data_IF_683397108662
#
_entry.id   IF_683397108662
#
_cell.length_a   1.000
_cell.length_b   1.000
_cell.length_c   1.000
_cell.angle_alpha   90.00
_cell.angle_beta   90.00
_cell.angle_gamma   90.00
#
_symmetry.space_group_name_H-M   'P 1'
#
loop_
_entity.id
_entity.type
_entity.pdbx_description
1 polymer ?
#
# COMPACT_ATOMS: atom_id res chain seq x y z
N UNK A 1 3.92 9.10 -63.30
CA UNK A 1 2.62 9.29 -63.19
C UNK A 1 2.19 10.46 -61.86
N UNK A 2 2.37 11.56 -62.41
CA UNK A 2 0.58 12.09 -62.37
C UNK A 2 -0.21 11.83 -61.39
N UNK A 3 -0.14 13.37 -60.17
CA UNK A 3 -0.98 14.10 -60.22
C UNK A 3 -2.42 14.25 -59.62
N UNK A 4 -2.50 15.05 -58.46
CA UNK A 4 -3.35 15.95 -57.99
C UNK A 4 -4.99 15.26 -58.00
N UNK A 5 -5.49 15.26 -56.41
CA UNK A 5 -6.10 16.66 -56.16
C UNK A 5 -6.43 17.01 -54.33
N UNK A 6 -6.60 18.33 -54.17
CA UNK A 6 -7.41 19.37 -53.14
C UNK A 6 -8.76 19.69 -53.33
N UNK A 7 -8.95 19.99 -52.03
CA UNK A 7 -9.80 20.41 -51.39
C UNK A 7 -10.75 20.40 -50.23
N UNK A 8 -10.89 20.95 -49.14
CA UNK A 8 -11.09 22.46 -49.03
C UNK A 8 -12.53 22.82 -48.49
N UNK A 9 -13.51 22.70 -47.81
CA UNK A 9 -14.73 23.19 -47.21
C UNK A 9 -14.65 23.48 -45.76
N UNK A 10 -14.62 25.01 -45.21
CA UNK A 10 -15.28 26.08 -45.19
C UNK A 10 -16.70 26.04 -44.65
N UNK A 11 -16.39 26.26 -43.34
CA UNK A 11 -18.00 26.91 -42.15
C UNK A 11 -19.52 26.96 -42.72
N UNK A 12 -20.24 26.89 -41.76
CA UNK A 12 -21.21 27.67 -41.64
C UNK A 12 -21.51 28.04 -40.48
N UNK A 13 -21.82 29.00 -39.78
CA UNK A 13 -22.17 29.68 -38.66
C UNK A 13 -23.45 29.54 -38.60
N UNK A 14 -24.30 29.96 -37.19
CA UNK A 14 -25.68 29.97 -36.77
C UNK A 14 -25.38 30.41 -35.62
N UNK A 15 -25.46 30.84 -34.77
CA UNK A 15 -26.42 32.15 -34.32
C UNK A 15 -27.54 31.59 -33.70
N UNK A 16 -27.33 32.54 -32.22
CA UNK A 16 -28.57 32.77 -31.12
C UNK A 16 -28.58 32.07 -30.14
N UNK A 17 -29.48 32.92 -29.21
CA UNK A 17 -29.41 34.56 -28.42
C UNK A 17 -28.79 35.05 -27.59
N UNK A 18 -28.14 35.73 -27.43
CA UNK A 18 -27.80 36.93 -26.31
C UNK A 18 -29.00 37.17 -25.72
N UNK A 19 -29.13 37.00 -24.17
CA UNK A 19 -30.20 37.03 -23.19
C UNK A 19 -28.60 38.28 -22.16
N UNK A 20 -29.24 39.52 -22.34
CA UNK A 20 -28.84 39.99 -20.85
C UNK A 20 -29.66 40.93 -20.36
N UNK A 21 -29.35 40.49 -19.19
CA UNK A 21 -29.92 41.24 -17.85
C UNK A 21 -31.24 41.60 -17.56
N UNK A 22 -31.75 40.98 -16.30
CA UNK A 22 -32.83 41.50 -15.44
C UNK A 22 -32.11 41.19 -14.44
N UNK A 23 -31.88 42.08 -13.07
CA UNK A 23 -31.25 41.94 -12.01
C UNK A 23 -32.68 42.89 -11.05
N UNK A 24 -32.56 41.45 -10.05
CA UNK A 24 -33.23 42.10 -8.92
C UNK A 24 -32.18 42.84 -8.09
N UNK A 25 -32.39 43.74 -7.27
CA UNK A 25 -31.94 44.76 -6.57
C UNK A 25 -32.25 44.09 -4.80
N UNK A 26 -31.94 44.49 -4.05
CA UNK A 26 -32.03 44.04 -2.34
C UNK A 26 -32.88 42.82 -1.78
N UNK A 27 -32.17 42.25 -0.60
CA UNK A 27 -31.69 43.34 0.29
C UNK A 27 -30.96 42.40 1.30
N UNK A 28 -30.13 43.05 2.01
CA UNK A 28 -29.18 42.75 3.30
C UNK A 28 -29.94 41.50 4.31
N UNK A 29 -29.12 40.11 4.90
CA UNK A 29 -29.11 39.34 5.54
C UNK A 29 -28.33 38.41 5.70
N UNK A 30 -26.92 38.25 6.20
CA UNK A 30 -26.34 37.42 6.64
C UNK A 30 -25.16 36.54 5.86
N UNK A 31 -24.19 37.24 6.00
CA UNK A 31 -23.11 36.38 6.45
C UNK A 31 -22.67 35.48 7.03
N UNK A 32 -23.24 34.54 6.63
CA UNK A 32 -23.29 33.26 7.29
C UNK A 32 -21.88 31.96 6.67
N UNK A 33 -20.77 32.71 6.62
CA UNK A 33 -19.35 31.67 6.40
C UNK A 33 -19.90 30.35 7.24
N UNK A 34 -20.44 29.65 5.88
CA UNK A 34 -20.41 28.02 6.12
C UNK A 34 -19.22 27.84 6.74
N UNK A 35 -18.59 27.82 7.49
CA UNK A 35 -17.38 26.74 7.75
C UNK A 35 -16.71 25.88 6.81
N UNK A 36 -16.02 26.46 5.98
CA UNK A 36 -15.37 25.03 5.00
C UNK A 36 -15.06 23.88 6.31
N UNK A 37 -15.43 22.68 5.17
CA UNK A 37 -15.28 21.51 6.12
C UNK A 37 -14.06 21.29 6.52
N UNK A 38 -14.30 20.91 7.98
CA UNK A 38 -12.76 20.76 9.01
C UNK A 38 -12.42 19.54 8.25
N UNK A 39 -11.25 19.51 7.90
CA UNK A 39 -10.76 17.85 7.15
C UNK A 39 -10.34 16.87 8.23
N UNK A 40 -11.51 16.24 7.57
CA UNK A 40 -11.84 14.90 8.37
C UNK A 40 -10.44 14.00 8.21
N UNK A 41 -9.84 13.53 9.50
CA UNK A 41 -8.61 12.91 9.42
C UNK A 41 -9.12 11.74 9.33
N UNK A 42 -8.38 10.91 8.49
CA UNK A 42 -8.46 8.90 8.36
C UNK A 42 -7.29 8.85 8.88
N UNK A 43 -8.00 7.91 9.94
CA UNK A 43 -7.02 7.34 10.83
C UNK A 43 -6.38 6.54 9.73
N UNK A 44 -6.65 5.57 8.62
CA UNK A 44 -6.37 4.61 8.27
C UNK A 44 -4.53 5.22 6.56
N UNK A 45 -4.99 6.45 6.62
CA UNK A 45 -3.67 7.24 5.98
C UNK A 45 -2.39 7.09 6.14
N UNK A 46 -1.63 6.18 6.67
CA UNK A 46 -0.57 5.84 6.60
C UNK A 46 0.62 6.75 7.10
N UNK A 47 0.50 8.02 7.85
CA UNK A 47 1.64 8.46 8.98
C UNK A 47 1.57 9.74 9.41
N UNK A 48 1.06 10.18 8.66
CA UNK A 48 1.44 11.95 8.95
C UNK A 48 -0.35 12.49 9.40
N UNK A 49 -1.00 11.47 9.29
CA UNK A 49 -2.49 11.86 10.13
C UNK A 49 -2.15 11.34 11.41
N UNK A 50 -1.35 9.82 11.51
CA UNK A 50 -1.60 9.43 13.39
C UNK A 50 -0.77 10.16 14.18
N UNK A 51 0.30 11.00 13.37
CA UNK A 51 1.70 11.68 14.30
C UNK A 51 0.90 13.12 14.46
N UNK A 52 0.39 13.76 13.81
CA UNK A 52 -0.69 14.45 14.44
C UNK A 52 -1.66 14.39 14.90
N UNK A 53 -2.21 13.34 15.23
CA UNK A 53 -3.34 12.85 16.11
C UNK A 53 -2.78 12.40 17.50
N UNK A 54 -1.93 12.31 17.55
CA UNK A 54 -1.18 11.22 18.70
C UNK A 54 -0.40 11.43 19.03
N UNK A 55 1.08 12.53 18.36
CA UNK A 55 2.14 13.38 19.00
C UNK A 55 3.35 11.88 18.73
N UNK A 56 2.48 10.46 18.38
CA UNK A 56 3.52 9.26 18.14
C UNK A 56 4.31 9.18 17.07
N UNK A 57 5.50 9.05 16.79
CA UNK A 57 6.03 8.95 15.63
C UNK A 57 6.27 7.33 14.79
N UNK A 58 6.26 7.07 14.18
CA UNK A 58 6.52 5.87 12.93
C UNK A 58 8.25 5.77 13.04
N UNK A 59 8.47 4.41 13.32
CA UNK A 59 9.71 4.42 12.46
C UNK A 59 10.25 3.17 12.04
N UNK A 60 11.28 3.49 11.14
CA UNK A 60 11.77 2.24 10.27
C UNK A 60 12.56 1.35 10.71
N UNK A 61 12.06 -0.04 10.22
CA UNK A 61 12.74 -1.36 11.12
C UNK A 61 12.73 -2.11 9.49
N UNK A 62 14.15 -2.50 9.55
CA UNK A 62 14.31 -3.58 8.45
C UNK A 62 14.53 -4.65 8.87
N UNK A 63 13.68 -6.09 8.13
CA UNK A 63 13.62 -7.34 8.33
C UNK A 63 14.96 -7.98 7.83
N UNK A 64 15.79 -9.20 8.40
CA UNK A 64 16.68 -9.86 7.94
C UNK A 64 16.31 -11.26 8.25
N UNK A 65 16.28 -12.08 7.48
CA UNK A 65 15.84 -13.84 7.26
C UNK A 65 16.67 -15.06 7.79
N UNK A 66 16.63 -15.80 8.63
CA UNK A 66 17.29 -16.78 8.72
C UNK A 66 16.38 -17.78 7.96
N UNK A 67 17.12 -18.40 6.83
CA UNK A 67 16.03 -19.57 6.11
C UNK A 67 15.96 -20.92 6.79
N UNK A 68 14.61 -21.37 6.69
CA UNK A 68 14.74 -23.12 6.95
C UNK A 68 14.08 -23.92 6.07
N UNK A 69 15.06 -24.70 6.25
CA UNK A 69 14.90 -25.85 4.55
C UNK A 69 13.09 -26.34 4.84
N UNK A 70 12.52 -26.55 5.92
CA UNK A 70 11.35 -26.99 6.26
C UNK A 70 10.30 -25.85 5.77
N UNK A 71 10.78 -24.76 5.59
CA UNK A 71 9.56 -24.13 4.67
C UNK A 71 10.03 -23.21 3.87
N UNK A 72 11.29 -23.16 3.10
CA UNK A 72 11.41 -22.35 2.13
C UNK A 72 11.32 -23.50 0.60
N UNK A 73 11.76 -25.10 0.69
CA UNK A 73 11.17 -25.72 -0.17
C UNK A 73 12.36 -24.71 -1.53
N UNK A 74 11.60 -24.97 -2.31
CA UNK A 74 12.49 -24.62 -3.93
C UNK A 74 12.62 -22.98 -4.11
N UNK A 75 11.83 -21.81 -2.75
CA UNK A 75 11.65 -20.89 -2.90
C UNK A 75 10.09 -20.12 -2.16
N UNK A 76 10.14 -19.11 -0.94
CA UNK A 76 9.17 -19.10 -0.11
C UNK A 76 9.03 -17.64 -0.85
N UNK A 77 7.62 -17.37 -1.13
CA UNK A 77 7.21 -15.40 -1.17
C UNK A 77 6.63 -15.59 0.30
N UNK A 78 6.65 -14.17 0.90
CA UNK A 78 6.30 -13.91 2.23
C UNK A 78 5.60 -11.87 1.59
N UNK A 79 4.40 -12.46 2.03
CA UNK A 79 3.53 -10.83 2.07
C UNK A 79 3.42 -10.14 3.28
N UNK A 80 4.01 -9.34 3.64
CA UNK A 80 3.89 -8.77 5.39
C UNK A 80 2.18 -8.66 5.27
N UNK A 81 1.71 -8.83 6.37
CA UNK A 81 0.23 -8.66 7.13
C UNK A 81 0.26 -7.17 8.09
N UNK A 82 -0.10 -5.91 7.58
CA UNK A 82 -0.34 -4.88 8.40
C UNK A 82 -0.61 -4.97 9.42
N UNK A 83 -0.38 -4.67 10.46
CA UNK A 83 -1.61 -4.90 11.29
C UNK A 83 -0.82 -3.61 12.91
N UNK A 84 -2.23 -2.87 13.22
CA UNK A 84 -1.38 -1.71 13.89
C UNK A 84 -1.06 -2.24 15.43
N UNK A 85 0.60 -1.81 15.57
CA UNK A 85 0.35 -0.32 15.51
C UNK A 85 2.07 -0.24 14.51
N UNK A 86 1.97 -0.74 13.13
CA UNK A 86 3.01 -1.45 12.01
C UNK A 86 1.91 -1.48 10.97
N UNK A 87 2.75 -1.00 9.89
CA UNK A 87 1.87 -1.05 8.15
C UNK A 87 3.53 -1.29 7.10
N UNK A 88 3.09 -2.01 6.63
CA UNK A 88 4.16 -1.85 5.58
C UNK A 88 4.61 -0.93 4.41
N UNK A 89 5.96 -0.82 4.20
CA UNK A 89 6.29 0.03 3.43
C UNK A 89 6.66 -0.40 2.09
N UNK A 90 5.78 0.49 0.79
CA UNK A 90 5.15 -0.33 -0.46
C UNK A 90 6.12 -1.07 -1.14
N UNK A 91 7.50 -0.85 -1.61
CA UNK A 91 8.15 -1.72 -1.83
C UNK A 91 9.17 -3.02 -0.93
N UNK A 92 8.87 -2.62 0.76
CA UNK A 92 9.54 -3.57 1.19
C UNK A 92 8.43 -4.75 1.71
N UNK A 93 7.45 -4.77 1.31
CA UNK A 93 6.23 -5.94 1.63
C UNK A 93 6.24 -7.10 1.17
N UNK A 94 6.44 -7.51 0.00
CA UNK A 94 7.07 -9.32 -0.61
C UNK A 94 8.41 -9.04 -0.52
N UNK A 95 8.51 -9.93 -0.27
CA UNK A 95 9.77 -10.54 -0.28
C UNK A 95 9.69 -11.91 -0.43
N UNK A 96 10.90 -12.62 -1.25
CA UNK A 96 11.32 -13.86 -1.71
C UNK A 96 12.26 -14.37 -1.03
N UNK A 97 12.04 -15.56 -0.25
CA UNK A 97 13.49 -16.46 0.29
C UNK A 97 13.76 -17.65 -0.75
N UNK A 98 15.13 -18.00 -0.98
CA UNK A 98 15.62 -19.40 -1.81
C UNK A 98 16.61 -19.88 -0.93
N UNK A 99 16.78 -21.03 -1.90
CA UNK A 99 17.63 -21.87 -1.30
C UNK A 99 19.36 -21.05 -0.91
N UNK A 100 19.89 -21.52 0.14
CA UNK A 100 21.54 -20.99 0.00
C UNK A 100 21.43 -19.66 0.41
N UNK A 101 20.15 -19.12 1.29
CA UNK A 101 19.95 -17.88 1.62
C UNK A 101 20.01 -16.44 1.08
N UNK A 102 19.57 -16.57 -0.43
CA UNK A 102 19.22 -15.97 -1.26
C UNK A 102 17.97 -15.78 -1.31
N UNK A 103 17.91 -14.06 -1.52
CA UNK A 103 16.67 -13.56 -1.65
C UNK A 103 16.14 -12.28 -2.10
N UNK A 104 14.92 -11.87 -2.26
CA UNK A 104 14.57 -10.65 -3.08
C UNK A 104 14.09 -9.97 -2.58
N UNK A 105 14.41 -8.65 -2.53
CA UNK A 105 13.74 -7.56 -1.83
C UNK A 105 14.42 -7.58 -0.04
N UNK A 106 13.87 -6.70 0.54
CA UNK A 106 14.48 -6.16 2.16
C UNK A 106 12.75 -6.14 2.69
N UNK A 107 12.69 -7.00 3.90
CA UNK A 107 10.91 -6.35 4.64
C UNK A 107 11.65 -5.17 5.04
N UNK A 108 10.51 -4.04 4.73
CA UNK A 108 10.56 -2.88 5.43
C UNK A 108 9.14 -2.70 5.83
N UNK A 109 9.26 -2.39 6.76
CA UNK A 109 7.83 -1.80 7.69
C UNK A 109 8.22 -0.65 8.59
N UNK A 110 6.92 0.48 9.02
CA UNK A 110 6.76 1.44 10.05
C UNK A 110 6.35 0.79 11.07
N UNK A 111 6.71 1.25 12.53
CA UNK A 111 6.31 0.77 13.41
C UNK A 111 6.17 1.95 14.77
N UNK A 112 5.76 1.88 15.52
CA UNK A 112 5.68 2.86 16.82
C UNK A 112 7.03 2.35 17.72
N UNK A 113 7.05 1.25 17.51
CA UNK A 113 7.54 -0.10 18.39
C UNK A 113 8.00 -1.01 17.49
N UNK A 114 9.60 -1.51 18.18
CA UNK A 114 9.40 -2.88 17.35
C UNK A 114 8.88 -3.91 17.73
N UNK A 115 7.94 -4.59 16.46
CA UNK A 115 7.10 -5.53 16.69
C UNK A 115 8.14 -6.89 17.08
N UNK A 116 7.19 -7.65 18.30
CA UNK A 116 7.51 -8.78 18.77
C UNK A 116 7.55 -9.87 17.82
N UNK A 117 6.35 -9.80 16.86
CA UNK A 117 6.12 -10.99 16.08
C UNK A 117 5.60 -10.16 14.94
N UNK A 118 5.69 -10.82 13.39
CA UNK A 118 5.05 -10.26 12.45
C UNK A 118 4.64 -11.39 11.43
N UNK A 119 2.77 -11.28 11.15
CA UNK A 119 2.72 -12.18 10.59
C UNK A 119 2.79 -11.79 8.94
N UNK A 120 2.91 -13.44 7.90
CA UNK A 120 2.69 -13.10 6.27
C UNK A 120 1.50 -14.04 6.16
N UNK A 121 1.40 -13.76 4.74
CA UNK A 121 1.24 -14.54 4.34
C UNK A 121 2.00 -15.50 2.84
N UNK A 122 2.17 -16.36 3.04
CA UNK A 122 3.24 -17.48 2.06
C UNK A 122 2.87 -18.16 1.59
N UNK A 123 3.89 -18.35 -0.02
CA UNK A 123 3.40 -19.35 -0.38
C UNK A 123 4.39 -19.98 -1.16
N UNK A 124 5.00 -21.17 -1.73
CA UNK A 124 6.17 -21.73 -2.04
C UNK A 124 6.06 -21.31 -3.61
N UNK A 125 7.10 -20.77 -4.29
CA UNK A 125 7.38 -20.49 -5.44
C UNK A 125 8.65 -20.46 -6.04
N UNK A 126 9.25 -20.12 -7.03
CA UNK A 126 10.22 -19.78 -7.38
C UNK A 126 10.52 -18.14 -7.58
N UNK A 127 11.54 -17.27 -7.59
CA UNK A 127 11.83 -15.90 -7.88
C UNK A 127 10.87 -15.13 -8.77
N UNK A 128 10.94 -15.75 -9.97
CA UNK A 128 9.85 -15.18 -10.93
C UNK A 128 8.73 -15.80 -11.36
N UNK A 129 8.25 -16.43 -10.36
CA UNK A 129 6.87 -16.54 -10.29
C UNK A 129 6.00 -15.84 -10.29
N UNK A 130 4.75 -15.93 -11.56
CA UNK A 130 3.65 -15.15 -11.73
C UNK A 130 2.83 -14.28 -10.02
N UNK A 131 2.26 -13.44 -9.90
CA UNK A 131 1.47 -13.58 -8.69
C UNK A 131 0.32 -14.34 -8.79
N UNK A 132 0.43 -14.65 -7.49
CA UNK A 132 -0.93 -16.04 -7.43
C UNK A 132 -1.42 -15.73 -6.15
N UNK A 133 -2.37 -16.68 -5.48
CA UNK A 133 -2.76 -16.66 -4.57
C UNK A 133 -1.50 -17.08 -3.61
N UNK A 134 -1.93 -16.68 -2.31
CA UNK A 134 -1.18 -17.90 -1.37
C UNK A 134 -1.79 -18.50 -0.86
N UNK A 135 -1.08 -19.33 -0.03
CA UNK A 135 -1.25 -20.53 0.69
C UNK A 135 -1.65 -20.09 2.31
N UNK A 136 -0.99 -19.93 2.96
CA UNK A 136 -1.64 -19.39 4.23
C UNK A 136 -1.08 -18.12 5.14
N UNK A 137 -1.39 -18.49 6.34
CA UNK A 137 -0.66 -17.63 7.49
C UNK A 137 0.68 -17.82 7.95
N UNK A 138 1.32 -17.17 7.79
CA UNK A 138 3.04 -17.36 8.87
C UNK A 138 2.98 -16.19 9.55
N UNK A 139 3.32 -16.91 11.12
CA UNK A 139 3.38 -16.23 12.11
C UNK A 139 4.60 -16.57 12.69
N UNK A 140 5.70 -15.35 12.32
CA UNK A 140 6.65 -15.44 12.81
C UNK A 140 7.39 -14.65 14.31
N UNK A 141 7.92 -14.82 15.04
CA UNK A 141 8.50 -14.38 16.68
C UNK A 141 9.60 -13.74 15.66
N UNK A 142 9.99 -12.52 16.31
CA UNK A 142 10.77 -11.03 15.79
C UNK A 142 11.88 -11.06 16.65
N UNK A 143 12.94 -11.14 16.78
CA UNK A 143 13.77 -10.97 17.80
C UNK A 143 14.72 -8.99 17.04
N UNK A 144 14.54 -8.37 18.05
CA UNK A 144 15.01 -6.85 17.48
C UNK A 144 16.49 -6.77 17.64
N UNK A 145 17.03 -6.01 17.12
CA UNK A 145 18.04 -4.65 17.67
C UNK A 145 18.26 -4.09 17.04
N UNK A 146 17.43 -2.66 17.79
CA UNK A 146 17.42 -1.45 17.66
C UNK A 146 16.65 -1.08 16.40
N UNK A 147 16.84 -1.10 14.94
CA UNK A 147 15.78 -1.14 13.89
C UNK A 147 15.76 -2.06 12.92
N UNK A 148 16.59 -3.08 13.10
CA UNK A 148 16.76 -4.12 12.69
C UNK A 148 16.04 -5.44 13.83
N UNK A 149 15.31 -6.02 12.74
CA UNK A 149 14.26 -7.07 13.19
C UNK A 149 15.39 -8.68 12.25
N UNK A 150 15.25 -9.61 13.54
CA UNK A 150 15.62 -11.30 12.69
C UNK A 150 14.28 -11.98 13.06
N UNK A 151 14.22 -12.36 12.04
CA UNK A 151 12.91 -13.39 11.49
C UNK A 151 13.62 -14.92 10.95
N UNK A 152 13.90 -15.66 12.20
CA UNK A 152 13.99 -16.92 11.87
C UNK A 152 12.77 -17.97 11.60
N UNK A 153 12.97 -18.13 10.59
CA UNK A 153 11.87 -19.24 9.66
C UNK A 153 11.74 -21.09 10.36
N UNK A 154 12.82 -20.86 11.24
CA UNK A 154 12.98 -21.94 12.14
C UNK A 154 11.64 -22.23 13.02
N UNK A 155 11.41 -20.63 13.57
CA UNK A 155 10.59 -20.51 14.66
C UNK A 155 8.87 -19.95 14.37
N UNK A 156 8.96 -19.74 13.13
CA UNK A 156 7.71 -19.29 12.87
C UNK A 156 6.11 -20.45 12.41
N UNK A 157 5.84 -20.31 12.98
CA UNK A 157 4.18 -20.98 13.03
C UNK A 157 3.39 -21.30 11.77
N UNK A 158 3.20 -22.14 11.00
CA UNK A 158 2.16 -22.21 9.88
C UNK A 158 1.10 -21.92 10.95
N UNK A 159 0.08 -21.24 10.20
CA UNK A 159 -1.39 -21.15 10.47
C UNK A 159 -2.31 -22.30 9.52
N UNK A 160 -3.32 -22.03 9.68
CA UNK A 160 -4.45 -22.62 8.54
C UNK A 160 -4.00 -22.04 7.44
N UNK A 161 -3.98 -23.18 6.21
CA UNK A 161 -3.95 -22.59 4.68
C UNK A 161 -5.76 -22.32 4.08
N UNK A 162 -5.46 -21.50 3.41
CA UNK A 162 -6.74 -20.48 2.89
C UNK A 162 -8.05 -21.03 2.62
N UNK A 163 -7.74 -22.47 3.01
CA UNK A 163 -8.73 -23.72 1.91
C UNK A 163 -10.08 -23.35 2.13
N UNK A 164 -10.45 -22.51 3.26
CA UNK A 164 -11.70 -21.38 3.09
C UNK A 164 -11.32 -21.07 4.96
N UNK A 165 -11.24 -19.77 4.58
CA UNK A 165 -11.39 -18.62 6.05
C UNK A 165 -12.71 -19.08 6.23
N UNK A 166 -13.07 -19.79 6.97
CA UNK A 166 -14.83 -19.96 7.85
C UNK A 166 -14.31 -19.93 9.44
#
# INVERSE_FOLDING_TARGET
>A
MVKKLIALIMVCMMSGPLFAADAPSGDAGGSGSTPAPTPRISLFSTSTDWQALTGLRYSEYRGKFIPSSGIVGRGLVLYYLDGFPCYGLGEGVRVWIGPNNKHDGELRIACLYAPTEINFTWRNATRDADQAVSTGILTCPVDSDGRELTIDLAHCEKGPDWDEYK
#
